data_IF_043515983376
#
_entry.id   IF_043515983376
#
_cell.length_a   1.000
_cell.length_b   1.000
_cell.length_c   1.000
_cell.angle_alpha   90.00
_cell.angle_beta   90.00
_cell.angle_gamma   90.00
#
_symmetry.space_group_name_H-M   'P 1'
#
loop_
_entity.id
_entity.type
_entity.pdbx_description
1 polymer ?
#
# COMPACT_ATOMS: atom_id res chain seq x y z
N UNK A 1 -66.94 -25.56 -30.71
CA UNK A 1 -67.18 -24.51 -30.49
C UNK A 1 -65.82 -23.54 -29.82
N UNK A 2 -65.03 -23.00 -30.33
CA UNK A 2 -64.46 -22.53 -31.42
C UNK A 2 -62.41 -21.92 -31.05
N UNK A 3 -61.88 -22.36 -31.90
CA UNK A 3 -60.95 -21.59 -32.57
C UNK A 3 -59.67 -20.48 -31.46
N UNK A 4 -59.27 -20.46 -31.58
CA UNK A 4 -58.17 -19.39 -32.76
C UNK A 4 -56.82 -20.35 -32.92
N UNK A 5 -56.53 -20.63 -34.04
CA UNK A 5 -55.53 -19.82 -34.87
C UNK A 5 -54.60 -19.32 -34.52
N UNK A 6 -53.36 -19.02 -34.89
CA UNK A 6 -52.15 -18.79 -35.16
C UNK A 6 -50.93 -19.77 -36.27
N UNK A 7 -51.61 -19.89 -37.39
CA UNK A 7 -50.57 -20.02 -38.27
C UNK A 7 -50.21 -18.65 -38.87
N UNK A 8 -48.76 -19.42 -39.00
CA UNK A 8 -47.88 -18.55 -40.05
C UNK A 8 -46.56 -18.94 -39.96
N UNK A 9 -46.06 -20.32 -40.71
CA UNK A 9 -45.08 -20.64 -41.79
C UNK A 9 -43.82 -19.74 -41.44
N UNK A 10 -43.10 -20.74 -40.79
CA UNK A 10 -41.68 -20.55 -41.77
C UNK A 10 -40.23 -19.23 -41.58
N UNK A 11 -39.28 -18.95 -40.72
CA UNK A 11 -38.33 -18.51 -41.30
C UNK A 11 -37.56 -19.41 -40.90
N UNK A 12 -36.72 -20.20 -41.90
CA UNK A 12 -35.76 -20.58 -42.10
C UNK A 12 -34.67 -20.28 -40.98
N UNK A 13 -34.32 -21.26 -40.03
CA UNK A 13 -32.83 -21.49 -39.36
C UNK A 13 -31.79 -20.91 -40.54
N UNK A 14 -31.96 -19.93 -41.25
CA UNK A 14 -30.16 -19.31 -41.98
C UNK A 14 -29.22 -19.79 -40.87
N UNK A 15 -28.86 -21.29 -40.99
CA UNK A 15 -27.49 -21.29 -40.61
C UNK A 15 -25.97 -20.21 -40.73
N UNK A 16 -26.22 -19.47 -39.79
CA UNK A 16 -25.23 -18.49 -40.03
C UNK A 16 -23.89 -18.96 -40.61
N UNK A 17 -23.51 -19.49 -41.50
CA UNK A 17 -22.19 -20.42 -41.48
C UNK A 17 -21.16 -18.96 -41.68
N UNK A 18 -20.46 -19.25 -40.72
CA UNK A 18 -19.68 -18.34 -40.07
C UNK A 18 -18.66 -18.84 -41.48
N UNK A 19 -18.49 -17.55 -42.02
CA UNK A 19 -17.29 -16.96 -43.19
C UNK A 19 -15.79 -17.30 -42.40
N UNK A 20 -15.19 -17.76 -43.00
CA UNK A 20 -13.79 -17.75 -42.41
C UNK A 20 -13.46 -16.23 -42.84
N UNK A 21 -13.32 -15.23 -41.75
CA UNK A 21 -13.03 -14.41 -41.82
C UNK A 21 -11.29 -13.97 -42.98
N UNK A 22 -11.11 -13.73 -43.95
CA UNK A 22 -10.28 -13.76 -44.47
C UNK A 22 -8.83 -13.14 -44.16
N UNK A 23 -7.98 -13.88 -43.51
CA UNK A 23 -6.78 -13.99 -42.80
C UNK A 23 -5.73 -12.79 -43.40
N UNK A 24 -6.01 -12.61 -44.33
CA UNK A 24 -5.08 -11.48 -44.56
C UNK A 24 -5.12 -9.43 -44.23
N UNK A 25 -6.19 -9.70 -43.43
CA UNK A 25 -6.74 -8.05 -42.97
C UNK A 25 -6.11 -8.05 -41.49
N UNK A 26 -5.42 -8.94 -40.79
CA UNK A 26 -4.91 -9.43 -39.29
C UNK A 26 -3.55 -9.00 -39.45
N UNK A 27 -2.90 -8.54 -40.94
CA UNK A 27 -1.34 -7.68 -40.68
C UNK A 27 -1.50 -6.39 -40.82
N UNK A 28 -1.23 -5.54 -39.77
CA UNK A 28 -0.56 -4.55 -40.19
C UNK A 28 -0.06 -3.76 -38.34
N UNK A 29 -0.44 -4.70 -37.61
CA UNK A 29 0.31 -4.17 -36.71
C UNK A 29 1.76 -5.18 -35.73
N UNK A 30 2.57 -4.70 -36.30
CA UNK A 30 3.75 -5.89 -36.19
C UNK A 30 4.05 -6.29 -35.01
N UNK A 31 4.56 -7.47 -34.77
CA UNK A 31 4.73 -8.49 -33.20
C UNK A 31 5.92 -7.28 -32.67
N UNK A 32 6.64 -6.78 -33.03
CA UNK A 32 8.02 -6.12 -32.87
C UNK A 32 7.25 -4.52 -32.15
N UNK A 33 6.29 -3.93 -33.19
CA UNK A 33 5.49 -2.77 -32.58
C UNK A 33 5.03 -2.76 -30.96
N UNK A 34 3.95 -4.06 -30.95
CA UNK A 34 3.67 -4.77 -29.95
C UNK A 34 4.94 -4.88 -28.58
N UNK A 35 5.93 -5.88 -29.36
CA UNK A 35 7.01 -5.81 -28.27
C UNK A 35 7.41 -4.52 -27.74
N UNK A 36 7.68 -3.49 -28.46
CA UNK A 36 7.86 -1.95 -28.29
C UNK A 36 6.89 -1.59 -27.36
N UNK A 37 6.18 -1.26 -27.75
CA UNK A 37 4.74 -0.82 -26.75
C UNK A 37 4.85 -1.51 -25.57
N UNK A 38 5.15 -2.66 -25.17
CA UNK A 38 4.81 -3.31 -23.99
C UNK A 38 6.03 -2.89 -22.85
N UNK A 39 7.47 -2.95 -23.53
CA UNK A 39 8.67 -2.77 -23.34
C UNK A 39 8.33 -1.50 -22.71
N UNK A 40 7.53 -0.02 -23.57
CA UNK A 40 8.18 1.41 -23.16
C UNK A 40 6.69 1.41 -21.92
N UNK A 41 5.28 1.02 -22.03
CA UNK A 41 4.98 0.87 -21.03
C UNK A 41 5.40 0.12 -19.65
N UNK A 42 5.86 -1.06 -19.71
CA UNK A 42 6.09 -1.56 -18.68
C UNK A 42 7.39 -0.46 -17.77
N UNK A 43 8.35 -0.24 -18.83
CA UNK A 43 8.95 1.18 -17.97
C UNK A 43 8.61 1.86 -17.30
N UNK A 44 7.34 2.90 -18.17
CA UNK A 44 6.94 3.77 -17.62
C UNK A 44 5.99 3.14 -16.50
N UNK A 45 5.58 2.47 -15.86
CA UNK A 45 5.12 1.78 -14.67
C UNK A 45 5.96 1.58 -14.07
N UNK A 46 7.21 1.17 -14.16
CA UNK A 46 8.67 1.27 -13.55
C UNK A 46 8.91 2.58 -12.84
N UNK A 47 8.70 3.26 -13.51
CA UNK A 47 9.58 4.83 -13.15
C UNK A 47 8.49 5.54 -12.48
N UNK A 48 6.87 5.37 -12.66
CA UNK A 48 6.01 5.94 -11.96
C UNK A 48 5.88 5.01 -10.64
N UNK A 49 6.20 3.80 -10.80
CA UNK A 49 5.77 2.98 -8.97
C UNK A 49 7.07 3.68 -8.30
N UNK A 50 8.35 3.77 -8.80
CA UNK A 50 9.41 4.22 -8.13
C UNK A 50 9.19 5.85 -7.82
N UNK A 51 8.94 6.73 -8.60
CA UNK A 51 8.47 8.29 -7.92
C UNK A 51 6.85 8.14 -6.69
N UNK A 52 6.14 7.10 -7.01
CA UNK A 52 5.01 7.68 -5.98
C UNK A 52 5.82 6.20 -4.85
N UNK A 53 6.79 5.47 -4.74
CA UNK A 53 7.40 5.00 -3.84
C UNK A 53 8.39 6.22 -3.04
N UNK A 54 8.44 7.14 -3.40
CA UNK A 54 9.63 8.26 -2.95
C UNK A 54 8.93 9.28 -2.45
N UNK A 55 7.43 9.91 -2.70
CA UNK A 55 6.52 10.28 -2.26
C UNK A 55 5.72 9.33 -0.99
N UNK A 56 5.71 8.28 -0.82
CA UNK A 56 5.35 7.36 0.39
C UNK A 56 5.79 7.45 1.76
N UNK A 57 5.21 7.59 2.65
CA UNK A 57 6.15 7.75 4.13
C UNK A 57 6.42 6.39 4.42
N UNK A 58 7.59 5.20 3.69
CA UNK A 58 8.12 4.17 4.35
C UNK A 58 9.23 4.05 4.62
N UNK A 59 9.81 2.99 4.61
CA UNK A 59 11.34 2.95 4.86
C UNK A 59 12.22 3.25 4.17
N UNK A 60 12.23 3.18 3.39
CA UNK A 60 13.34 3.64 2.15
C UNK A 60 13.18 5.36 2.42
N UNK A 61 12.47 5.65 2.23
CA UNK A 61 12.37 7.46 2.29
C UNK A 61 12.66 7.68 3.20
N UNK A 62 12.50 7.54 4.63
CA UNK A 62 12.96 7.75 5.79
C UNK A 62 14.85 7.28 6.40
N UNK A 63 14.93 6.84 5.49
CA UNK A 63 16.27 5.95 5.68
C UNK A 63 17.06 6.61 4.50
N UNK A 64 16.80 7.36 3.50
CA UNK A 64 17.18 7.94 2.40
C UNK A 64 17.26 9.63 2.97
N UNK A 65 16.92 10.04 3.94
CA UNK A 65 16.47 11.36 4.39
C UNK A 65 16.28 11.79 6.02
N UNK A 66 17.71 12.06 6.94
CA UNK A 66 17.95 12.54 7.99
C UNK A 66 17.67 13.13 8.76
N UNK A 67 16.93 14.62 7.80
CA UNK A 67 15.93 15.85 7.89
C UNK A 67 14.64 15.35 8.79
N UNK A 68 13.95 14.48 7.39
CA UNK A 68 12.66 13.39 7.62
C UNK A 68 13.07 12.95 9.10
N UNK A 69 13.80 11.79 9.40
CA UNK A 69 13.75 11.29 10.53
C UNK A 69 13.91 12.23 11.70
N UNK A 70 14.93 13.28 12.10
CA UNK A 70 14.46 14.22 13.44
C UNK A 70 13.20 14.41 13.38
N UNK A 71 12.32 14.91 11.94
CA UNK A 71 11.00 15.78 12.04
C UNK A 71 10.23 15.14 12.54
N UNK A 72 10.17 13.77 12.01
CA UNK A 72 8.99 13.14 11.97
C UNK A 72 8.78 11.89 13.27
N UNK A 73 10.25 11.47 13.57
CA UNK A 73 10.40 10.35 14.73
C UNK A 73 10.52 11.35 16.07
N UNK A 74 11.69 12.07 15.90
CA UNK A 74 12.56 12.66 17.10
C UNK A 74 13.39 12.23 17.30
N UNK A 75 14.03 11.52 16.75
CA UNK A 75 15.25 10.61 17.02
C UNK A 75 16.67 11.24 16.06
N UNK A 76 17.77 11.43 16.13
CA UNK A 76 18.24 12.06 15.70
C UNK A 76 19.21 11.15 14.39
N UNK A 77 18.75 9.75 14.20
CA UNK A 77 18.93 9.33 12.97
C UNK A 77 17.70 7.81 13.22
N UNK A 78 17.88 7.40 11.87
CA UNK A 78 17.04 5.92 11.34
C UNK A 78 17.97 5.12 12.08
N UNK A 79 18.84 4.95 12.64
CA UNK A 79 19.42 3.45 13.52
C UNK A 79 18.50 3.30 14.73
N UNK A 80 17.78 4.61 15.25
CA UNK A 80 17.11 4.32 16.36
C UNK A 80 16.17 3.84 16.56
N UNK A 81 15.18 4.67 15.22
CA UNK A 81 13.86 4.02 14.99
C UNK A 81 13.90 2.72 14.63
N UNK A 82 14.80 2.17 13.40
CA UNK A 82 15.03 1.06 13.33
C UNK A 82 15.66 -0.04 14.47
N UNK A 83 15.96 0.08 15.17
CA UNK A 83 16.41 -0.62 16.66
C UNK A 83 14.70 -0.55 17.14
N UNK A 84 14.22 0.13 17.05
CA UNK A 84 12.92 -0.05 18.14
C UNK A 84 11.82 -0.49 17.27
N UNK A 85 11.95 -0.48 15.84
CA UNK A 85 10.99 -1.38 15.02
C UNK A 85 11.44 -2.77 15.15
N UNK A 86 12.95 -3.32 15.12
CA UNK A 86 13.16 -4.58 15.60
C UNK A 86 12.27 -5.32 16.36
N UNK A 87 12.12 -4.32 17.61
CA UNK A 87 11.79 -5.22 19.49
C UNK A 87 10.18 -5.09 18.93
N UNK A 88 9.51 -4.04 18.39
CA UNK A 88 7.95 -4.25 18.33
C UNK A 88 7.63 -5.26 17.21
N UNK A 89 8.31 -5.19 15.88
CA UNK A 89 7.29 -5.47 14.91
C UNK A 89 7.25 -7.11 14.94
N UNK A 90 7.50 -7.99 15.87
CA UNK A 90 7.02 -9.38 16.07
C UNK A 90 5.42 -9.34 16.60
N UNK A 91 4.90 -8.31 17.69
CA UNK A 91 3.87 -7.74 17.91
C UNK A 91 3.05 -6.80 17.12
N UNK A 92 3.41 -6.04 16.03
CA UNK A 92 2.32 -5.79 15.34
C UNK A 92 1.57 -6.74 14.80
N UNK A 93 0.45 -6.17 14.76
CA UNK A 93 -0.85 -6.49 13.84
C UNK A 93 -0.25 -6.54 12.10
N UNK A 94 -0.07 -7.36 11.05
CA UNK A 94 -1.03 -7.63 9.97
C UNK A 94 -1.75 -6.84 9.50
N UNK A 95 -2.04 -5.74 8.11
CA UNK A 95 -2.88 -5.17 7.92
C UNK A 95 -2.76 -4.92 6.60
N UNK A 96 -3.78 -4.91 5.81
CA UNK A 96 -3.96 -4.83 4.20
C UNK A 96 -3.39 -3.56 3.74
N UNK A 97 -4.04 -2.16 4.27
CA UNK A 97 -3.32 -0.85 4.28
C UNK A 97 -2.04 -0.31 4.00
N UNK A 98 -1.28 -1.15 5.74
CA UNK A 98 -0.29 -0.49 5.92
C UNK A 98 0.84 -1.64 6.29
N UNK A 99 1.85 -1.47 6.35
CA UNK A 99 3.00 -2.75 6.77
C UNK A 99 3.53 -1.86 8.17
N UNK A 100 3.76 -3.33 8.62
CA UNK A 100 4.57 -2.69 10.37
C UNK A 100 5.43 -1.84 10.21
N UNK A 101 6.03 -1.41 9.82
CA UNK A 101 6.80 -0.12 9.80
C UNK A 101 6.34 1.19 9.69
N UNK A 102 4.97 1.01 8.73
CA UNK A 102 4.57 2.01 8.18
C UNK A 102 3.63 2.24 9.63
N UNK A 103 3.34 1.50 9.97
CA UNK A 103 2.19 1.53 11.73
C UNK A 103 2.99 2.17 12.63
N UNK A 104 4.49 1.59 12.66
CA UNK A 104 5.51 2.31 14.01
C UNK A 104 5.26 3.88 13.45
N UNK A 105 5.75 4.36 12.13
CA UNK A 105 5.98 5.61 11.63
C UNK A 105 5.20 6.24 11.56
N UNK A 106 3.81 5.89 11.27
CA UNK A 106 2.22 6.82 12.20
C UNK A 106 2.33 7.15 13.16
N UNK A 107 2.47 5.96 14.06
CA UNK A 107 2.74 6.79 15.62
C UNK A 107 4.00 7.07 16.26
N UNK A 108 4.84 7.13 15.48
CA UNK A 108 5.97 8.12 16.09
C UNK A 108 5.58 9.73 15.36
N UNK A 109 4.94 9.77 14.94
CA UNK A 109 4.28 10.97 13.62
C UNK A 109 3.26 11.74 14.84
N UNK A 110 2.20 10.68 14.84
CA UNK A 110 1.41 11.22 15.98
C UNK A 110 2.13 11.92 17.19
N UNK A 111 2.84 11.02 17.99
CA UNK A 111 3.43 11.07 19.59
C UNK A 111 4.31 12.82 19.13
N UNK A 112 5.11 12.69 17.95
CA UNK A 112 5.67 13.47 18.16
C UNK A 112 5.35 15.29 17.87
N UNK A 113 4.52 14.97 16.43
CA UNK A 113 3.73 16.40 16.20
C UNK A 113 2.29 16.37 16.91
N UNK A 114 1.38 15.04 17.17
CA UNK A 114 0.50 15.24 17.56
C UNK A 114 -0.61 15.92 16.61
N UNK A 115 -0.66 15.41 15.02
CA UNK A 115 -1.71 15.77 14.36
C UNK A 115 -2.90 14.69 14.53
N UNK A 116 -3.62 15.43 13.61
CA UNK A 116 -5.08 14.16 13.86
C UNK A 116 -4.88 13.56 12.89
N UNK A 117 -6.09 12.57 12.99
CA UNK A 117 -6.27 11.04 12.32
C UNK A 117 -6.46 11.15 11.81
N UNK A 118 -6.86 12.47 11.04
CA UNK A 118 -7.66 12.84 9.96
C UNK A 118 -6.52 13.44 8.69
N UNK A 119 -5.21 13.88 9.26
CA UNK A 119 -4.39 14.60 8.62
C UNK A 119 -3.85 12.63 8.27
N UNK A 120 -3.36 12.30 9.47
CA UNK A 120 -2.26 10.43 9.28
C UNK A 120 -2.81 9.96 8.27
N UNK A 121 -4.23 9.83 8.20
CA UNK A 121 -5.05 8.88 7.38
C UNK A 121 -5.22 9.23 6.13
N UNK A 122 -4.55 10.69 5.50
CA UNK A 122 -3.99 11.32 4.10
C UNK A 122 -3.32 10.69 4.09
N UNK A 123 -2.18 11.30 4.75
CA UNK A 123 -0.66 10.56 4.53
C UNK A 123 -0.35 9.24 4.51
N UNK A 124 -1.19 8.01 5.01
CA UNK A 124 -0.75 6.77 4.90
C UNK A 124 -1.51 6.28 4.04
N UNK A 125 -2.73 7.03 3.38
CA UNK A 125 -3.63 6.59 2.43
C UNK A 125 -5.03 5.34 3.01
N UNK A 126 -5.08 5.75 4.36
CA UNK A 126 -5.83 4.63 5.01
C UNK A 126 -7.32 5.79 5.50
N UNK A 127 -8.33 4.80 6.11
CA UNK A 127 -9.37 5.32 6.64
C UNK A 127 -9.52 6.31 8.01
N UNK A 128 -9.75 7.49 8.49
CA UNK A 128 -9.73 8.12 9.89
C UNK A 128 -9.79 6.68 10.97
N UNK A 129 -10.75 6.14 11.12
CA UNK A 129 -10.93 5.08 11.94
C UNK A 129 -9.98 3.98 11.71
N UNK A 130 -9.18 3.35 10.55
CA UNK A 130 -7.94 2.44 10.44
C UNK A 130 -6.86 3.44 11.35
N UNK A 131 -6.92 4.63 10.59
CA UNK A 131 -5.83 5.08 11.20
C UNK A 131 -5.14 5.11 13.09
N UNK A 132 -7.01 5.70 13.62
CA UNK A 132 -7.18 5.89 15.18
C UNK A 132 -6.77 4.05 15.58
N UNK A 133 -7.38 3.23 15.20
CA UNK A 133 -6.83 2.20 15.80
C UNK A 133 -5.65 1.41 15.86
N UNK A 134 -4.49 1.87 14.46
CA UNK A 134 -3.20 0.62 14.24
C UNK A 134 -2.90 1.73 15.21
N UNK A 135 -2.90 3.01 15.45
CA UNK A 135 -2.19 4.02 16.56
C UNK A 135 -2.68 3.54 17.99
N UNK A 136 -3.73 2.98 18.35
CA UNK A 136 -4.12 2.47 19.98
C UNK A 136 -3.21 1.24 19.74
N UNK A 137 -3.68 0.20 18.78
CA UNK A 137 -2.83 -0.75 18.93
C UNK A 137 -1.34 -1.06 18.90
N UNK A 138 -0.39 0.05 18.17
CA UNK A 138 0.78 0.21 17.82
C UNK A 138 1.25 0.73 19.20
N UNK A 139 0.46 1.93 19.88
CA UNK A 139 1.27 2.66 21.05
C UNK A 139 1.21 1.79 22.28
N UNK A 140 0.06 0.92 22.25
CA UNK A 140 0.01 -0.44 23.16
C UNK A 140 1.44 -1.83 23.07
N UNK A 141 1.02 -2.00 22.08
CA UNK A 141 2.46 -2.80 21.92
C UNK A 141 4.05 -2.32 22.72
N UNK A 142 3.96 -0.59 21.86
CA UNK A 142 5.41 0.53 22.32
C UNK A 142 5.27 -0.05 23.59
N UNK A 143 4.22 0.82 24.75
CA UNK A 143 4.18 0.58 25.82
C UNK A 143 4.66 -0.71 26.44
N UNK A 144 3.97 -1.72 26.30
CA UNK A 144 4.42 -3.55 26.65
C UNK A 144 5.84 -4.18 26.64
N UNK A 145 6.31 -3.30 25.50
CA UNK A 145 7.82 -3.93 25.42
C UNK A 145 8.77 -2.67 25.58
N UNK A 146 8.46 -1.18 25.45
CA UNK A 146 10.12 -0.54 25.88
C UNK A 146 9.52 0.07 27.13
N UNK A 147 8.42 0.02 28.19
CA UNK A 147 8.61 -0.30 29.69
C UNK A 147 9.93 -1.24 30.24
N UNK A 148 10.61 -2.11 29.79
CA UNK A 148 11.60 -3.17 30.46
C UNK A 148 12.75 -2.01 30.20
N UNK A 149 13.08 -1.26 29.17
CA UNK A 149 14.01 -0.44 29.11
C UNK A 149 13.94 0.82 30.25
N UNK A 150 13.11 1.30 30.31
CA UNK A 150 12.69 2.48 31.33
C UNK A 150 12.86 1.97 32.80
N UNK A 151 12.75 1.41 32.89
CA UNK A 151 12.94 0.68 34.40
C UNK A 151 14.50 0.47 34.68
N UNK A 152 15.09 -0.61 33.71
CA UNK A 152 16.40 -0.52 33.70
C UNK A 152 16.87 0.64 33.60
N UNK A 153 16.73 1.80 32.50
CA UNK A 153 17.68 2.52 32.55
C UNK A 153 17.76 3.83 33.84
N UNK A 154 16.58 3.44 35.29
CA UNK A 154 16.97 4.18 36.10
C UNK A 154 17.28 3.12 36.83
N UNK A 155 17.26 1.99 37.02
CA UNK A 155 18.20 1.31 37.89
C UNK A 155 19.53 1.43 37.91
N UNK A 156 19.86 1.47 36.48
CA UNK A 156 21.57 1.79 35.89
C UNK A 156 22.26 3.13 36.79
N UNK A 157 21.51 4.66 36.54
CA UNK A 157 21.57 5.57 37.31
C UNK A 157 21.49 6.22 38.88
N UNK A 158 21.10 4.80 39.28
CA UNK A 158 21.00 4.36 41.07
C UNK A 158 22.34 4.08 41.62
N UNK A 159 23.44 3.60 41.06
CA UNK A 159 24.45 2.98 41.37
C UNK A 159 25.89 3.72 41.19
N UNK A 160 25.77 5.11 41.27
CA UNK A 160 27.03 5.95 40.95
C UNK A 160 26.72 6.82 41.97
#
# INVERSE_FOLDING_TARGET
>A
MPESELNTSNVHLQENRYQPMDVEELQEVSVESLQLALQNANKEIYSLREEISKFKLNEKYLKSNEKSVLYYTGFPEYIYVHNIFQIVEPYLLDHSALSKFQQLLMTLIKLRLDLQFTDLANRFLCHRTTAARIFENTIHVLYCRLKKFSVLARKRRSTT
#
